data_IF_579085739985
#
_entry.id   IF_579085739985
#
_cell.length_a   1.000
_cell.length_b   1.000
_cell.length_c   1.000
_cell.angle_alpha   90.00
_cell.angle_beta   90.00
_cell.angle_gamma   90.00
#
_symmetry.space_group_name_H-M   'P 1'
#
loop_
_entity.id
_entity.type
_entity.pdbx_description
1 polymer ?
#
# COMPACT_ATOMS: atom_id res chain seq x y z
N UNK A 1 11.63 -8.31 32.30
CA UNK A 1 13.07 -9.20 32.28
C UNK A 1 12.56 -10.83 32.38
N UNK A 2 13.24 -11.52 31.50
CA UNK A 2 12.69 -12.67 31.58
C UNK A 2 13.48 -13.38 32.48
N UNK A 3 13.00 -14.40 33.30
CA UNK A 3 13.36 -15.66 33.97
C UNK A 3 13.97 -16.95 33.35
N UNK A 4 14.78 -17.50 33.83
CA UNK A 4 14.72 -18.95 33.58
C UNK A 4 15.24 -20.08 34.59
N UNK A 5 14.44 -21.28 34.73
CA UNK A 5 14.32 -21.99 35.44
C UNK A 5 14.73 -23.48 34.97
N UNK A 6 16.00 -24.38 35.38
CA UNK A 6 16.28 -25.36 34.91
C UNK A 6 14.99 -26.28 35.36
N UNK A 7 14.47 -27.50 35.04
CA UNK A 7 13.37 -28.46 34.78
C UNK A 7 13.68 -29.70 34.98
N UNK A 8 13.00 -30.69 35.48
CA UNK A 8 13.62 -32.13 35.41
C UNK A 8 13.56 -32.07 33.47
N UNK A 9 12.62 -31.81 32.65
CA UNK A 9 12.14 -32.06 31.36
C UNK A 9 13.78 -31.16 30.23
N UNK A 10 13.77 -30.02 30.80
CA UNK A 10 14.71 -28.58 30.14
C UNK A 10 14.92 -27.95 31.16
N UNK A 11 14.08 -26.53 30.44
CA UNK A 11 14.15 -25.39 30.50
C UNK A 11 12.95 -24.22 30.58
N UNK A 12 13.14 -23.73 31.64
CA UNK A 12 11.24 -23.26 31.94
C UNK A 12 11.85 -21.57 31.22
N UNK A 13 11.42 -20.66 30.77
CA UNK A 13 11.30 -19.53 30.39
C UNK A 13 9.79 -18.88 30.78
N UNK A 14 9.93 -17.95 31.99
CA UNK A 14 8.83 -16.83 32.44
C UNK A 14 9.09 -15.51 32.00
N UNK A 15 8.06 -14.98 31.74
CA UNK A 15 8.69 -13.50 30.91
C UNK A 15 7.08 -12.40 31.72
N UNK A 16 7.66 -11.48 32.35
CA UNK A 16 6.41 -10.42 33.14
C UNK A 16 6.72 -9.22 32.22
N UNK A 17 6.24 -8.97 31.59
CA UNK A 17 6.38 -6.95 31.15
C UNK A 17 4.46 -6.87 30.58
N UNK A 18 4.83 -5.50 30.94
CA UNK A 18 3.42 -4.43 30.95
C UNK A 18 2.51 -4.98 31.19
N UNK A 19 2.17 -5.78 32.79
CA UNK A 19 0.92 -6.60 33.13
C UNK A 19 1.05 -8.13 32.75
N UNK A 20 1.20 -8.30 31.69
CA UNK A 20 1.09 -9.59 31.17
C UNK A 20 2.18 -10.65 31.39
N UNK A 21 1.66 -11.64 31.48
CA UNK A 21 2.84 -13.06 32.00
C UNK A 21 2.86 -14.58 31.03
N UNK A 22 3.67 -14.90 30.56
CA UNK A 22 3.96 -15.81 29.65
C UNK A 22 4.88 -16.63 29.78
N UNK A 23 4.39 -18.20 30.17
CA UNK A 23 5.39 -18.93 30.31
C UNK A 23 5.78 -20.50 29.62
N UNK A 24 6.43 -21.05 29.26
CA UNK A 24 6.92 -21.93 28.53
C UNK A 24 8.09 -22.88 28.51
N UNK A 25 8.17 -24.00 28.59
CA UNK A 25 9.34 -25.23 28.55
C UNK A 25 9.69 -25.57 27.33
N UNK A 26 11.15 -25.62 27.23
CA UNK A 26 12.11 -25.99 25.99
C UNK A 26 13.05 -26.71 26.52
N UNK A 27 13.36 -27.78 25.86
CA UNK A 27 14.50 -28.57 25.87
C UNK A 27 15.89 -27.79 26.19
N UNK A 28 15.99 -26.77 25.41
CA UNK A 28 17.54 -26.04 25.53
C UNK A 28 17.31 -24.48 26.26
N UNK A 29 18.70 -24.43 26.59
CA UNK A 29 18.40 -23.39 27.24
C UNK A 29 18.54 -21.71 25.97
N UNK A 30 19.14 -22.43 25.28
CA UNK A 30 18.97 -21.48 23.93
C UNK A 30 17.84 -21.26 23.54
N UNK A 31 16.73 -21.74 23.13
CA UNK A 31 15.61 -21.93 22.45
C UNK A 31 14.99 -21.21 23.65
N UNK A 32 14.54 -21.20 24.92
CA UNK A 32 14.46 -20.55 25.94
C UNK A 32 14.66 -18.93 26.27
N UNK A 33 15.67 -18.51 25.95
CA UNK A 33 16.24 -17.36 25.28
C UNK A 33 15.70 -16.69 24.16
N UNK A 34 15.68 -17.29 23.16
CA UNK A 34 15.13 -16.80 21.98
C UNK A 34 13.44 -16.64 21.82
N UNK A 35 13.19 -17.44 22.60
CA UNK A 35 11.50 -17.39 22.67
C UNK A 35 11.07 -16.17 23.70
N UNK A 36 11.75 -15.89 24.97
CA UNK A 36 11.96 -14.54 26.08
C UNK A 36 11.79 -13.47 25.35
N UNK A 37 13.03 -13.67 24.83
CA UNK A 37 13.33 -12.08 23.79
C UNK A 37 12.51 -11.72 22.69
N UNK A 38 11.71 -12.77 22.26
CA UNK A 38 10.58 -12.74 21.26
C UNK A 38 9.24 -12.16 21.86
N UNK A 39 8.73 -12.88 23.17
CA UNK A 39 7.42 -12.47 24.03
C UNK A 39 7.41 -10.97 24.76
N UNK A 40 9.07 -10.75 24.90
CA UNK A 40 9.28 -9.65 25.47
C UNK A 40 9.29 -8.34 24.53
N UNK A 41 9.35 -8.54 23.28
CA UNK A 41 9.18 -7.90 22.07
C UNK A 41 7.74 -7.80 21.36
N UNK A 42 7.39 -8.90 21.89
CA UNK A 42 5.70 -8.97 21.68
C UNK A 42 5.09 -7.83 22.53
N UNK A 43 5.06 -8.18 23.79
CA UNK A 43 4.33 -7.26 24.54
C UNK A 43 5.52 -5.83 24.99
N UNK A 44 6.17 -5.44 24.34
CA UNK A 44 6.70 -4.08 24.18
C UNK A 44 6.53 -3.24 22.99
N UNK A 45 6.03 -4.01 21.91
CA UNK A 45 5.84 -3.36 20.58
C UNK A 45 4.10 -2.78 20.12
N UNK A 46 3.66 -3.94 21.18
CA UNK A 46 1.90 -4.16 20.82
C UNK A 46 1.61 -4.20 19.69
N UNK A 47 2.54 -5.61 18.94
CA UNK A 47 2.66 -5.73 17.94
C UNK A 47 2.24 -7.57 17.92
N UNK A 48 1.19 -8.38 17.42
CA UNK A 48 1.16 -9.80 17.52
C UNK A 48 2.63 -10.15 16.47
N UNK A 49 3.40 -10.45 16.73
CA UNK A 49 4.46 -10.76 16.50
C UNK A 49 4.62 -12.85 15.71
N UNK A 50 5.21 -13.46 15.30
CA UNK A 50 5.68 -14.76 14.70
C UNK A 50 4.66 -16.00 15.24
N UNK A 51 3.64 -15.92 15.43
CA UNK A 51 3.31 -17.02 16.06
C UNK A 51 2.69 -18.30 14.75
N UNK A 52 2.72 -19.33 15.28
CA UNK A 52 1.92 -20.54 15.14
C UNK A 52 1.05 -20.32 13.66
N UNK A 53 0.62 -20.69 12.38
CA UNK A 53 -0.29 -20.42 12.01
C UNK A 53 -1.87 -20.82 12.83
N UNK A 54 -2.54 -19.95 12.88
CA UNK A 54 -4.06 -20.50 13.36
C UNK A 54 -4.31 -21.74 13.02
N UNK A 55 -4.85 -22.79 14.35
CA UNK A 55 -5.32 -23.84 14.10
C UNK A 55 -6.36 -23.91 12.38
N UNK A 56 -6.07 -24.69 11.46
CA UNK A 56 -6.86 -24.36 10.48
C UNK A 56 -6.85 -23.25 9.08
N UNK A 57 -5.56 -22.57 9.58
CA UNK A 57 -5.75 -20.97 9.01
C UNK A 57 -5.62 -21.00 7.18
N UNK A 58 -6.54 -20.13 7.03
CA UNK A 58 -6.48 -19.89 5.57
C UNK A 58 -5.79 -19.18 4.62
N UNK A 59 -6.14 -18.65 3.51
CA UNK A 59 -6.00 -17.50 2.83
C UNK A 59 -6.73 -16.21 3.71
N UNK A 60 -7.55 -16.25 3.48
CA UNK A 60 -8.32 -15.23 4.09
C UNK A 60 -7.30 -14.83 5.48
N UNK A 61 -6.58 -15.49 6.36
CA UNK A 61 -6.21 -15.22 7.50
C UNK A 61 -4.89 -14.45 7.37
N UNK A 62 -3.90 -14.85 6.16
CA UNK A 62 -3.19 -14.34 5.65
C UNK A 62 -3.28 -12.69 5.19
N UNK A 63 -4.04 -12.71 4.33
CA UNK A 63 -4.91 -11.01 4.16
C UNK A 63 -5.74 -10.19 5.37
N UNK A 64 -6.35 -11.02 6.15
CA UNK A 64 -6.54 -10.09 7.29
C UNK A 64 -5.32 -9.45 7.87
N UNK A 65 -4.24 -10.54 7.86
CA UNK A 65 -3.35 -9.66 8.94
C UNK A 65 -2.61 -8.92 8.44
N UNK A 66 -2.39 -9.07 7.13
CA UNK A 66 -1.55 -7.69 5.85
C UNK A 66 -2.75 -6.97 6.35
N UNK A 67 -4.13 -6.62 5.99
CA UNK A 67 -4.91 -5.63 5.75
C UNK A 67 -4.93 -4.87 7.33
N UNK A 68 -4.67 -5.44 8.62
CA UNK A 68 -4.69 -5.08 9.78
C UNK A 68 -3.31 -4.49 10.13
N UNK A 69 -2.04 -5.31 9.48
CA UNK A 69 -0.79 -4.65 10.59
C UNK A 69 0.20 -4.25 9.64
N UNK A 70 -0.22 -4.47 7.98
CA UNK A 70 0.56 -3.71 7.64
C UNK A 70 0.02 -3.02 6.47
N UNK A 71 -0.83 -2.68 5.82
CA UNK A 71 -1.59 -1.65 4.96
C UNK A 71 -1.88 -0.51 5.34
N UNK A 72 -2.49 -0.17 7.10
CA UNK A 72 -2.56 0.88 7.54
C UNK A 72 -0.78 1.76 7.62
N UNK A 73 -0.06 1.11 7.63
CA UNK A 73 1.47 2.14 7.27
C UNK A 73 1.99 2.41 6.44
N UNK A 74 0.70 2.26 5.15
CA UNK A 74 1.62 2.64 3.89
C UNK A 74 0.70 3.91 3.42
N UNK A 75 1.09 4.57 2.40
CA UNK A 75 0.34 6.02 2.21
C UNK A 75 -1.34 5.61 1.07
N UNK A 76 -0.96 4.41 0.54
CA UNK A 76 -1.66 3.88 -0.32
C UNK A 76 -3.25 3.23 0.37
N UNK A 77 -3.28 2.74 2.03
CA UNK A 77 -3.61 1.81 2.66
C UNK A 77 -4.99 2.00 2.55
N UNK A 78 -5.88 3.27 1.95
CA UNK A 78 -7.62 3.15 1.61
C UNK A 78 -7.60 2.20 0.79
N UNK A 79 -6.76 2.11 -0.55
CA UNK A 79 -7.20 1.54 -1.58
C UNK A 79 -6.39 0.03 -1.52
N UNK A 80 -5.39 -0.12 -0.67
CA UNK A 80 -5.27 -1.82 -0.01
C UNK A 80 -6.31 -2.31 0.59
N UNK A 81 -6.83 -1.61 1.55
CA UNK A 81 -7.71 -2.29 2.33
C UNK A 81 -9.04 -2.71 1.72
N UNK A 82 -9.55 -1.40 0.61
CA UNK A 82 -10.22 -1.90 -0.09
C UNK A 82 -10.04 -3.19 -1.06
N UNK A 83 -9.24 -3.47 -1.23
CA UNK A 83 -9.03 -4.71 -2.26
C UNK A 83 -8.48 -5.73 -1.35
N UNK A 84 -8.14 -5.67 -0.09
CA UNK A 84 -7.74 -7.22 0.25
C UNK A 84 -9.59 -7.72 0.98
N UNK A 85 -9.99 -6.38 1.74
CA UNK A 85 -11.65 -6.92 1.96
C UNK A 85 -12.23 -7.33 0.95
N UNK A 86 -12.50 -7.32 -0.31
CA UNK A 86 -12.79 -7.87 -1.65
C UNK A 86 -12.32 -9.05 -1.47
N UNK A 87 -10.86 -9.43 -1.65
CA UNK A 87 -10.41 -10.79 -1.52
C UNK A 87 -10.39 -11.80 -0.91
N UNK A 88 -10.37 -11.11 1.02
CA UNK A 88 -11.12 -11.65 1.77
C UNK A 88 -12.69 -12.65 1.60
N UNK A 89 -13.57 -11.96 1.08
CA UNK A 89 -14.60 -12.15 0.13
C UNK A 89 -14.82 -13.79 -0.74
N UNK A 90 -14.00 -13.51 -1.55
CA UNK A 90 -13.47 -14.04 -2.46
C UNK A 90 -13.31 -15.85 -1.88
N UNK A 91 -14.31 -16.90 -2.07
CA UNK A 91 -13.81 -18.19 -2.00
C UNK A 91 -12.84 -18.75 -2.47
N UNK A 92 -12.07 -18.58 -3.85
CA UNK A 92 -11.70 -19.34 -4.90
C UNK A 92 -10.02 -18.93 -4.05
N UNK A 93 -10.13 -17.99 -3.19
CA UNK A 93 -9.18 -17.76 -2.92
C UNK A 93 -8.95 -17.80 -1.03
N UNK A 94 -10.04 -16.77 -0.49
CA UNK A 94 -9.62 -16.61 0.49
C UNK A 94 -9.84 -17.84 1.57
N UNK A 95 -10.73 -19.09 0.94
CA UNK A 95 -11.47 -20.39 1.69
C UNK A 95 -10.16 -20.98 2.05
N UNK A 96 -8.99 -21.28 0.64
CA UNK A 96 -7.95 -22.32 0.52
C UNK A 96 -7.49 -22.02 2.06
N UNK A 97 -7.10 -23.49 2.46
CA UNK A 97 -6.12 -23.54 3.75
C UNK A 97 -4.91 -23.49 3.38
N UNK A 98 -4.43 -22.84 4.40
CA UNK A 98 -2.91 -22.71 3.93
C UNK A 98 -1.81 -23.66 3.39
N UNK A 99 -2.29 -24.79 4.26
CA UNK A 99 -1.54 -26.09 4.14
C UNK A 99 -2.25 -26.76 2.35
N UNK A 100 -2.77 -26.10 1.65
CA UNK A 100 -3.50 -26.36 0.53
C UNK A 100 -2.68 -25.42 -0.75
N UNK A 101 -2.48 -23.91 0.16
CA UNK A 101 -2.68 -23.11 -1.02
C UNK A 101 -1.38 -23.24 -1.88
N UNK A 102 -1.55 -22.64 -3.16
CA UNK A 102 -0.48 -23.00 -3.82
C UNK A 102 -1.09 -22.50 -5.15
N UNK A 103 0.60 -22.66 -6.44
CA UNK A 103 -0.01 -21.70 -7.71
C UNK A 103 -1.49 -21.86 -8.55
N UNK A 104 -2.14 -22.74 -8.04
CA UNK A 104 -3.64 -23.42 -9.00
C UNK A 104 -4.39 -22.47 -8.68
N UNK A 105 -4.34 -22.15 -7.01
CA UNK A 105 -5.56 -21.09 -6.72
C UNK A 105 -5.53 -19.67 -7.15
N UNK A 106 -4.43 -19.37 -7.40
CA UNK A 106 -3.79 -18.05 -7.59
C UNK A 106 -4.25 -17.93 -9.27
N UNK A 107 -3.99 -18.97 -10.06
CA UNK A 107 -4.48 -18.97 -11.27
C UNK A 107 -5.58 -18.87 -11.69
N UNK A 108 -6.81 -19.88 -10.87
CA UNK A 108 -7.81 -20.20 -10.91
C UNK A 108 -8.86 -18.97 -10.88
N UNK A 109 -8.27 -18.09 -9.41
CA UNK A 109 -8.17 -16.95 -9.29
C UNK A 109 -8.21 -15.79 -10.34
N UNK A 110 -6.93 -15.77 -10.48
CA UNK A 110 -6.71 -14.44 -11.85
C UNK A 110 -7.48 -14.69 -12.76
N UNK A 111 -8.04 -15.87 -13.35
CA UNK A 111 -8.66 -16.07 -14.47
C UNK A 111 -10.10 -15.72 -14.08
N UNK A 112 -10.49 -16.00 -12.90
CA UNK A 112 -11.86 -15.56 -12.56
C UNK A 112 -12.11 -14.16 -12.39
N UNK A 113 -10.95 -13.42 -12.26
CA UNK A 113 -10.84 -11.97 -11.96
C UNK A 113 -11.23 -11.08 -13.33
N UNK A 114 -9.85 -11.85 -14.13
CA UNK A 114 -9.89 -11.52 -15.64
C UNK A 114 -11.13 -11.43 -16.05
N UNK A 115 -12.49 -12.04 -16.18
CA UNK A 115 -13.75 -12.09 -16.54
C UNK A 115 -14.44 -10.85 -16.14
N UNK A 116 -14.10 -9.82 -14.82
CA UNK A 116 -15.06 -8.95 -14.18
C UNK A 116 -14.04 -7.48 -14.15
N UNK A 117 -12.61 -7.23 -14.43
CA UNK A 117 -11.51 -6.33 -14.57
C UNK A 117 -10.70 -6.31 -15.46
N UNK A 118 -10.17 -5.80 -15.54
CA UNK A 118 -8.45 -5.22 -16.95
C UNK A 118 -7.83 -5.85 -15.94
N UNK A 119 -6.53 -6.48 -17.13
CA UNK A 119 -5.38 -7.02 -16.35
C UNK A 119 -4.64 -6.24 -15.52
N UNK A 120 -4.75 -4.87 -15.68
CA UNK A 120 -3.84 -3.65 -14.78
C UNK A 120 -5.04 -3.91 -13.45
N UNK A 121 -6.19 -4.07 -13.36
CA UNK A 121 -6.62 -4.26 -12.15
C UNK A 121 -5.96 -5.62 -11.23
N UNK A 122 -5.82 -6.95 -12.30
CA UNK A 122 -5.73 -7.83 -11.29
C UNK A 122 -3.91 -7.57 -11.66
N UNK A 123 -3.07 -7.21 -11.99
CA UNK A 123 -1.86 -6.85 -11.88
C UNK A 123 -1.53 -6.12 -10.57
N UNK A 124 -2.41 -5.01 -10.41
CA UNK A 124 -2.18 -4.84 -8.73
C UNK A 124 -2.49 -5.57 -7.66
N UNK A 125 -3.69 -6.20 -7.91
CA UNK A 125 -3.74 -7.16 -6.73
C UNK A 125 -2.90 -8.44 -6.64
N UNK A 126 -2.21 -8.72 -7.78
CA UNK A 126 -1.23 -9.67 -7.65
C UNK A 126 -0.22 -9.07 -6.39
N UNK A 127 0.41 -7.98 -7.31
CA UNK A 127 1.16 -6.98 -6.30
C UNK A 127 0.71 -6.93 -5.01
N UNK A 128 -0.42 -6.86 -4.26
CA UNK A 128 -1.08 -7.28 -3.08
C UNK A 128 -0.65 -8.25 -2.01
N UNK A 129 -0.96 -9.91 -3.22
CA UNK A 129 -0.77 -10.85 -2.62
C UNK A 129 0.35 -11.87 -2.43
N UNK A 130 1.57 -11.14 -3.39
CA UNK A 130 3.02 -11.44 -3.98
C UNK A 130 3.67 -11.22 -2.68
N UNK A 131 3.19 -9.83 -1.87
CA UNK A 131 3.66 -9.00 -0.94
C UNK A 131 3.30 -9.80 0.25
N UNK A 132 2.07 -10.12 0.75
CA UNK A 132 1.51 -10.54 1.66
C UNK A 132 2.05 -12.15 2.00
N UNK A 133 1.88 -12.96 0.56
CA UNK A 133 2.37 -14.29 0.41
C UNK A 133 3.74 -14.01 0.96
N UNK A 134 4.91 -13.22 0.86
CA UNK A 134 6.25 -13.37 1.07
C UNK A 134 6.56 -13.14 2.19
N UNK A 135 5.54 -12.44 2.97
CA UNK A 135 5.31 -11.88 4.39
C UNK A 135 5.27 -12.91 5.43
N UNK A 136 4.17 -13.71 4.79
CA UNK A 136 3.07 -14.93 5.29
C UNK A 136 4.75 -16.25 5.18
N UNK A 137 5.56 -16.68 4.21
CA UNK A 137 6.63 -17.10 4.09
C UNK A 137 7.84 -16.95 4.95
N UNK A 138 7.93 -15.25 4.79
CA UNK A 138 9.42 -15.11 5.24
C UNK A 138 9.21 -14.61 6.52
N UNK A 139 8.41 -14.40 7.14
CA UNK A 139 8.65 -13.64 8.31
C UNK A 139 7.48 -13.89 9.26
N UNK A 140 6.12 -14.44 9.03
CA UNK A 140 5.20 -15.24 9.93
C UNK A 140 5.48 -16.29 9.92
N UNK A 141 6.56 -17.21 8.82
CA UNK A 141 6.43 -18.64 8.65
C UNK A 141 4.92 -19.44 8.32
N UNK A 142 4.47 -19.14 8.22
CA UNK A 142 2.82 -19.64 7.95
C UNK A 142 3.11 -20.20 7.21
N UNK A 143 3.75 -20.22 6.14
CA UNK A 143 4.08 -21.34 4.95
C UNK A 143 5.16 -21.31 4.88
N UNK A 144 5.56 -22.99 3.98
CA UNK A 144 6.61 -23.03 4.04
C UNK A 144 7.60 -22.66 2.58
N UNK A 145 7.04 -22.62 1.43
CA UNK A 145 7.53 -21.63 0.28
C UNK A 145 6.23 -20.75 0.23
N UNK A 146 7.18 -20.04 -1.24
CA UNK A 146 5.94 -19.04 -1.54
C UNK A 146 5.29 -19.68 -2.56
N UNK A 147 3.44 -19.68 -2.48
CA UNK A 147 2.64 -20.11 -3.27
C UNK A 147 2.03 -19.72 -4.04
N UNK A 148 3.12 -18.26 -4.62
CA UNK A 148 2.87 -18.29 -5.93
C UNK A 148 3.68 -17.91 -6.63
N UNK A 149 5.00 -18.87 -6.80
CA UNK A 149 5.79 -19.43 -7.14
C UNK A 149 5.65 -19.79 -8.70
N UNK A 150 5.91 -18.95 -9.63
CA UNK A 150 5.64 -19.84 -11.17
C UNK A 150 3.80 -19.53 -11.85
N UNK A 151 3.14 -18.15 -11.07
CA UNK A 151 2.24 -18.04 -11.09
C UNK A 151 2.34 -16.88 -12.61
N UNK A 152 1.78 -16.42 -13.69
CA UNK A 152 1.73 -15.92 -14.75
C UNK A 152 1.01 -14.34 -14.16
N UNK A 153 1.81 -13.54 -15.01
CA UNK A 153 0.66 -12.41 -14.79
C UNK A 153 0.16 -12.02 -15.68
N UNK A 154 -1.19 -11.42 -16.02
CA UNK A 154 -1.47 -10.82 -16.90
C UNK A 154 -0.63 -9.76 -17.72
N UNK A 155 -1.06 -9.72 -18.84
CA UNK A 155 0.09 -9.14 -20.12
C UNK A 155 -0.40 -7.61 -19.61
N UNK A 156 0.63 -6.39 -19.58
CA UNK A 156 0.48 -4.96 -19.58
C UNK A 156 -0.58 -4.46 -20.39
N UNK A 157 -1.60 -3.18 -20.10
CA UNK A 157 -2.07 -2.71 -21.09
C UNK A 157 -0.75 -2.04 -21.72
N UNK A 158 -1.03 -1.88 -23.22
CA UNK A 158 -0.26 -0.93 -23.72
C UNK A 158 -0.07 0.16 -22.86
N UNK A 159 0.89 1.10 -23.32
CA UNK A 159 1.03 2.53 -22.52
C UNK A 159 -0.02 3.41 -23.63
N UNK A 160 -0.71 4.76 -23.48
CA UNK A 160 -1.00 5.86 -23.93
C UNK A 160 -0.48 6.43 -24.40
N UNK A 161 -0.29 6.56 -25.71
CA UNK A 161 0.67 7.45 -26.45
C UNK A 161 -0.42 8.68 -27.15
N UNK A 162 -1.80 8.56 -26.89
CA UNK A 162 -2.25 10.50 -27.32
C UNK A 162 -2.16 11.35 -26.52
N UNK A 163 -1.87 12.70 -27.01
CA UNK A 163 -1.45 13.70 -25.88
C UNK A 163 -2.28 14.63 -26.56
N UNK A 164 -3.35 15.80 -25.51
CA UNK A 164 -4.41 16.19 -25.98
C UNK A 164 -3.91 17.29 -26.96
N UNK A 165 -4.65 17.34 -28.06
CA UNK A 165 -4.50 18.55 -29.00
C UNK A 165 -4.91 19.58 -28.26
N UNK A 166 -4.52 20.76 -29.20
CA UNK A 166 -4.59 21.98 -28.88
C UNK A 166 -6.24 22.34 -29.05
N UNK A 167 -7.14 22.11 -30.15
CA UNK A 167 -7.78 22.41 -30.36
C UNK A 167 -8.85 21.46 -29.27
N UNK A 168 -8.83 20.63 -28.57
CA UNK A 168 -9.18 19.91 -27.22
C UNK A 168 -9.31 20.88 -26.14
N UNK A 169 -8.02 21.06 -26.01
CA UNK A 169 -7.51 22.16 -24.62
C UNK A 169 -8.71 23.13 -25.39
N UNK A 170 -8.67 24.28 -26.20
CA UNK A 170 -9.70 25.15 -26.54
C UNK A 170 -11.02 24.75 -25.63
N UNK A 171 -11.79 23.40 -26.49
CA UNK A 171 -12.89 22.95 -26.27
C UNK A 171 -13.31 22.95 -24.59
N UNK A 172 -12.17 22.54 -24.06
CA UNK A 172 -12.57 22.11 -22.57
C UNK A 172 -12.55 23.49 -21.84
N UNK A 173 -11.61 24.34 -22.38
CA UNK A 173 -11.57 26.04 -21.45
C UNK A 173 -12.52 26.48 -21.72
N UNK A 174 -13.36 26.41 -23.38
CA UNK A 174 -15.01 27.05 -23.05
C UNK A 174 -15.78 26.31 -22.14
N UNK A 175 -15.65 25.22 -22.35
CA UNK A 175 -16.76 23.96 -21.72
C UNK A 175 -16.67 24.32 -20.26
N UNK A 176 -15.32 24.50 -19.79
CA UNK A 176 -15.33 24.75 -17.86
C UNK A 176 -15.71 26.25 -17.55
N UNK A 177 -15.79 26.72 -18.46
CA UNK A 177 -16.05 28.32 -18.29
C UNK A 177 -15.24 29.16 -17.76
N UNK A 178 -13.60 28.92 -17.60
CA UNK A 178 -12.43 29.26 -17.20
C UNK A 178 -12.28 30.41 -18.32
N UNK A 179 -11.68 31.31 -17.48
CA UNK A 179 -11.17 32.65 -18.39
C UNK A 179 -10.13 33.73 -17.37
N UNK A 180 -8.66 33.57 -18.18
CA UNK A 180 -7.96 34.70 -17.49
C UNK A 180 -8.32 35.80 -17.18
N UNK A 181 -9.17 36.57 -17.50
CA UNK A 181 -9.72 37.82 -17.16
C UNK A 181 -10.43 38.00 -16.00
N UNK A 182 -11.09 36.60 -15.66
CA UNK A 182 -11.81 36.49 -13.90
C UNK A 182 -11.52 35.61 -13.38
N UNK A 183 -11.58 35.73 -12.10
CA UNK A 183 -11.33 34.57 -10.90
C UNK A 183 -12.15 33.34 -11.24
N UNK A 184 -11.89 31.82 -10.86
CA UNK A 184 -12.60 31.23 -11.38
C UNK A 184 -13.63 30.55 -10.08
N UNK A 185 -15.00 30.87 -10.58
CA UNK A 185 -15.59 31.12 -8.84
C UNK A 185 -16.73 29.33 -8.94
N UNK A 186 -17.10 29.01 -10.45
CA UNK A 186 -17.26 27.79 -10.31
C UNK A 186 -16.21 26.68 -9.94
N UNK A 187 -16.16 25.22 -9.41
CA UNK A 187 -16.02 24.08 -9.17
C UNK A 187 -14.72 23.83 -11.03
N UNK A 188 -15.91 23.84 -11.73
CA UNK A 188 -15.41 22.85 -12.88
C UNK A 188 -14.50 24.41 -13.65
N UNK A 189 -14.55 25.95 -13.62
CA UNK A 189 -13.46 26.78 -14.06
C UNK A 189 -12.69 26.64 -13.35
N UNK A 190 -12.40 26.07 -11.42
CA UNK A 190 -11.04 25.76 -11.20
C UNK A 190 -10.35 24.67 -11.65
N UNK A 191 -11.14 23.70 -12.00
CA UNK A 191 -10.89 22.01 -13.19
C UNK A 191 -10.34 23.00 -14.21
N UNK A 192 -10.64 24.00 -15.25
CA UNK A 192 -10.03 24.19 -15.79
C UNK A 192 -8.86 25.38 -16.03
N UNK A 193 -9.23 26.03 -14.99
CA UNK A 193 -7.62 26.77 -14.42
C UNK A 193 -6.38 25.65 -13.91
N UNK A 194 -6.65 24.51 -13.64
CA UNK A 194 -5.91 23.43 -12.86
C UNK A 194 -5.16 22.37 -14.22
N UNK A 195 -6.48 22.53 -15.21
CA UNK A 195 -5.92 21.91 -16.08
C UNK A 195 -4.62 22.36 -17.35
N UNK A 196 -4.56 23.78 -17.60
CA UNK A 196 -4.08 24.51 -18.14
C UNK A 196 -2.86 24.42 -17.42
N UNK A 197 -2.70 25.03 -16.29
CA UNK A 197 -1.57 25.22 -14.94
C UNK A 197 -0.82 23.24 -14.92
N UNK A 198 -1.58 22.51 -14.94
CA UNK A 198 -0.76 21.07 -15.09
C UNK A 198 -0.19 20.73 -16.29
N UNK A 199 -0.69 21.12 -17.80
CA UNK A 199 -0.12 20.89 -18.79
C UNK A 199 0.92 21.85 -19.09
N UNK A 200 1.59 23.06 -18.55
CA UNK A 200 2.45 24.15 -18.09
C UNK A 200 3.72 22.96 -17.43
N UNK A 201 3.64 22.83 -16.60
CA UNK A 201 3.66 22.90 -15.04
C UNK A 201 4.58 21.32 -15.13
N UNK A 202 4.04 20.14 -15.87
CA UNK A 202 4.13 18.65 -15.66
C UNK A 202 3.68 18.03 -14.12
N UNK A 203 2.81 19.13 -13.64
CA UNK A 203 3.30 19.09 -12.19
C UNK A 203 2.06 17.47 -11.73
N UNK A 204 2.15 16.88 -10.82
CA UNK A 204 1.01 15.52 -10.86
C UNK A 204 -0.21 16.26 -10.02
N UNK A 205 -1.71 15.98 -10.40
CA UNK A 205 -2.57 16.44 -10.30
C UNK A 205 -2.48 16.54 -8.30
N UNK A 206 -1.86 15.41 -7.90
CA UNK A 206 -2.28 15.76 -6.21
C UNK A 206 -0.79 16.48 -5.82
N UNK A 207 -0.07 16.63 -6.69
CA UNK A 207 1.11 18.11 -6.13
C UNK A 207 0.62 19.42 -6.01
N UNK A 208 -0.17 19.86 -7.35
CA UNK A 208 -1.26 20.46 -7.17
C UNK A 208 -2.42 21.44 -6.30
N UNK A 209 -2.77 20.41 -6.38
CA UNK A 209 -4.17 20.04 -4.92
C UNK A 209 -3.20 20.47 -3.59
N UNK A 210 -2.22 19.60 -3.28
CA UNK A 210 -1.68 20.16 -1.98
C UNK A 210 -0.68 21.19 -2.08
N UNK A 211 -0.70 21.94 -3.46
CA UNK A 211 0.30 23.79 -2.72
C UNK A 211 -0.38 24.44 -2.15
N UNK A 212 0.44 25.23 -1.21
CA UNK A 212 0.06 26.27 -0.23
C UNK A 212 0.66 27.50 -1.51
N UNK A 213 0.36 28.53 -0.89
CA UNK A 213 0.85 29.71 -1.01
C UNK A 213 1.75 30.36 -0.09
N UNK A 214 1.67 29.85 0.45
CA UNK A 214 3.59 29.49 1.29
C UNK A 214 4.56 28.72 0.45
N UNK A 215 4.12 28.24 -0.72
CA UNK A 215 5.26 27.48 -1.34
C UNK A 215 5.62 27.91 -2.86
N UNK A 216 4.85 29.17 -2.78
CA UNK A 216 4.94 30.00 -4.38
C UNK A 216 5.58 31.00 -3.82
N UNK A 217 6.81 31.31 -4.53
CA UNK A 217 7.88 32.45 -4.63
C UNK A 217 7.14 33.54 -5.71
N UNK A 218 6.19 34.40 -5.92
CA UNK A 218 5.67 35.38 -6.80
C UNK A 218 6.82 36.11 -7.65
N UNK A 219 7.96 36.15 -6.71
CA UNK A 219 8.75 37.10 -7.53
C UNK A 219 9.85 36.56 -8.33
N UNK A 220 10.06 35.27 -7.89
CA UNK A 220 11.03 34.23 -8.99
C UNK A 220 10.17 33.28 -9.70
N UNK A 221 9.02 33.21 -9.92
CA UNK A 221 7.53 32.60 -10.56
C UNK A 221 8.43 30.80 -10.64
N UNK A 222 8.39 30.63 -8.91
CA UNK A 222 8.67 29.16 -9.37
C UNK A 222 7.43 28.38 -7.72
N UNK A 223 7.42 27.43 -8.17
CA UNK A 223 6.43 26.41 -6.94
C UNK A 223 7.49 25.37 -6.33
N UNK A 224 7.66 25.74 -5.31
CA UNK A 224 8.26 24.51 -4.23
C UNK A 224 7.22 23.43 -4.31
N UNK A 225 7.37 22.33 -4.24
CA UNK A 225 7.31 21.07 -4.40
C UNK A 225 7.38 20.03 -2.62
N UNK A 226 7.31 20.40 -1.45
CA UNK A 226 8.05 19.90 -0.58
C UNK A 226 7.95 17.92 -0.59
N UNK A 227 7.00 17.55 -0.58
CA UNK A 227 6.30 16.33 -0.82
C UNK A 227 6.29 15.78 -2.38
N UNK A 228 7.02 14.96 -3.22
CA UNK A 228 6.59 14.52 -4.73
C UNK A 228 6.39 12.90 -4.01
N UNK A 229 5.69 11.67 -4.96
CA UNK A 229 5.31 10.57 -5.28
C UNK A 229 6.74 10.17 -5.24
N UNK A 230 7.83 10.28 -5.13
CA UNK A 230 9.13 10.03 -5.31
C UNK A 230 10.11 10.09 -3.89
N UNK A 231 9.36 11.02 -3.04
CA UNK A 231 10.42 12.13 -1.93
C UNK A 231 11.55 12.62 -1.91
N UNK A 232 11.65 13.21 -3.52
CA UNK A 232 12.41 14.12 -3.18
C UNK A 232 11.75 15.63 -3.76
N UNK A 233 11.97 16.26 -3.08
CA UNK A 233 11.31 17.95 -3.07
C UNK A 233 12.22 18.87 -4.14
N UNK A 234 11.24 19.43 -5.09
CA UNK A 234 11.74 20.16 -6.10
C UNK A 234 11.29 21.09 -6.35
N UNK A 235 11.71 22.35 -7.01
CA UNK A 235 11.35 23.60 -7.27
C UNK A 235 10.59 23.18 -8.68
N UNK A 236 9.54 24.11 -9.28
CA UNK A 236 8.94 24.02 -10.89
C UNK A 236 8.88 25.45 -11.01
N UNK A 237 9.93 25.81 -11.93
CA UNK A 237 9.87 27.29 -12.90
C UNK A 237 8.19 27.04 -13.37
N UNK A 238 7.19 28.04 -12.99
CA UNK A 238 6.09 28.46 -14.31
C UNK A 238 6.53 29.10 -15.25
N UNK A 239 6.54 28.64 -16.47
CA UNK A 239 7.07 29.25 -17.76
C UNK A 239 5.82 30.57 -18.15
N UNK A 240 4.53 30.57 -17.88
CA UNK A 240 3.76 31.49 -18.58
C UNK A 240 3.24 32.28 -17.39
N UNK A 241 3.92 33.53 -17.82
CA UNK A 241 3.43 34.85 -17.00
C UNK A 241 1.86 34.77 -16.65
N UNK A 242 1.16 34.33 -17.66
CA UNK A 242 -0.48 35.18 -17.27
C UNK A 242 -1.35 34.10 -15.83
N UNK A 243 -0.57 33.11 -15.38
CA UNK A 243 -0.74 32.39 -14.13
C UNK A 243 0.00 33.22 -13.36
N UNK A 244 0.97 34.59 -13.47
CA UNK A 244 1.06 35.10 -12.04
C UNK A 244 0.81 36.22 -12.05
N UNK A 245 -0.07 37.10 -13.09
CA UNK A 245 -1.05 38.12 -12.49
C UNK A 245 -2.23 38.30 -11.93
N UNK A 246 -1.73 38.81 -10.55
CA UNK A 246 -2.36 38.51 -9.48
C UNK A 246 -3.69 39.21 -9.66
N UNK A 247 -4.95 38.71 -9.61
CA UNK A 247 -6.37 39.07 -9.01
C UNK A 247 -6.66 39.56 -7.68
#
# INVERSE_FOLDING_TARGET
MASFKKTTTGWRADVFKKGVRRSKTFRSKRDAIAWSNQVEYEIESGHHTPGAAPANARMHDVLKRYRDDISPKKRGARWEITRLNQMMRDPLLADVRLVDVGPRHFSAWRDARMKKVSGSTVNREFNLLTHACKLAWREWQWLTEHPMAGVSRPPENKPRDRVIAPTEIEAYLKASGFSFSSPPKTVLSRVGAMFLFASETAMRGGEICNMKVADIDFNKRVVYIPETKTGVPRWVPEVDPKFWTGA
#
